data_IF_830467983333
#
_entry.id   IF_830467983333
#
_cell.length_a   1.000
_cell.length_b   1.000
_cell.length_c   1.000
_cell.angle_alpha   90.00
_cell.angle_beta   90.00
_cell.angle_gamma   90.00
#
_symmetry.space_group_name_H-M   'P 1'
#
loop_
_entity.id
_entity.type
_entity.pdbx_description
1 polymer ?
#
# COMPACT_ATOMS: atom_id res chain seq x y z
N UNK A 1 -60.14 16.49 -12.44
CA UNK A 1 -59.75 17.27 -11.57
C UNK A 1 -58.64 16.30 -12.08
N UNK A 2 -57.80 16.56 -13.02
CA UNK A 2 -56.49 16.65 -13.95
C UNK A 2 -55.12 16.65 -13.19
N UNK A 3 -55.07 16.40 -11.79
CA UNK A 3 -53.45 16.85 -11.19
C UNK A 3 -52.37 16.58 -12.24
N UNK A 4 -51.98 17.58 -12.82
CA UNK A 4 -50.73 17.73 -14.00
C UNK A 4 -50.29 16.72 -13.68
N UNK A 5 -49.42 15.51 -14.80
CA UNK A 5 -48.50 14.61 -14.64
C UNK A 5 -47.31 15.27 -15.16
N UNK A 6 -47.19 16.55 -15.09
CA UNK A 6 -45.76 17.44 -14.82
C UNK A 6 -44.90 17.51 -14.29
N UNK A 7 -44.53 17.02 -13.39
CA UNK A 7 -43.98 17.34 -11.84
C UNK A 7 -43.72 15.90 -11.54
N UNK A 8 -43.99 14.93 -12.13
CA UNK A 8 -43.40 13.59 -11.64
C UNK A 8 -42.63 13.36 -12.20
N UNK A 9 -42.22 13.34 -13.40
CA UNK A 9 -41.21 13.34 -14.85
C UNK A 9 -40.08 14.25 -14.38
N UNK A 10 -40.01 15.42 -13.83
CA UNK A 10 -38.87 15.71 -13.80
C UNK A 10 -38.13 15.53 -12.73
N UNK A 11 -38.71 14.20 -11.79
CA UNK A 11 -37.44 14.00 -10.46
C UNK A 11 -37.25 12.83 -11.15
N UNK A 12 -37.14 12.27 -11.98
CA UNK A 12 -36.75 11.03 -12.30
C UNK A 12 -35.63 11.29 -13.67
N UNK A 13 -35.37 12.43 -14.44
CA UNK A 13 -34.63 12.53 -15.20
C UNK A 13 -33.18 13.33 -14.22
N UNK A 14 -33.35 13.80 -13.01
CA UNK A 14 -32.80 13.85 -12.76
C UNK A 14 -31.52 13.27 -11.40
N UNK A 15 -32.15 11.70 -11.66
CA UNK A 15 -31.78 10.89 -10.62
C UNK A 15 -30.56 9.93 -11.54
N UNK A 16 -30.41 10.19 -13.14
CA UNK A 16 -29.69 9.62 -13.16
C UNK A 16 -28.30 9.99 -13.55
N UNK A 17 -27.86 11.47 -12.74
CA UNK A 17 -26.75 11.78 -12.47
C UNK A 17 -25.83 11.24 -11.73
N UNK A 18 -24.90 10.81 -12.06
CA UNK A 18 -23.92 10.78 -10.51
C UNK A 18 -23.57 9.15 -10.74
N UNK A 19 -23.41 7.89 -11.31
CA UNK A 19 -22.26 7.10 -10.92
C UNK A 19 -20.93 7.59 -11.56
N UNK A 20 -20.80 8.18 -10.21
CA UNK A 20 -19.58 8.80 -9.83
C UNK A 20 -18.72 7.12 -9.96
N UNK A 21 -18.36 7.19 -10.68
CA UNK A 21 -16.95 6.06 -10.65
C UNK A 21 -15.57 6.92 -10.00
N UNK A 22 -15.62 6.19 -8.45
CA UNK A 22 -14.88 6.86 -7.78
C UNK A 22 -12.91 6.10 -7.88
N UNK A 23 -12.91 7.55 -8.51
CA UNK A 23 -11.43 6.88 -9.08
C UNK A 23 -10.33 6.42 -8.00
N UNK A 24 -10.16 5.13 -7.48
CA UNK A 24 -9.41 4.61 -6.79
C UNK A 24 -8.14 5.00 -7.02
N UNK A 25 -7.71 6.35 -7.45
CA UNK A 25 -6.36 7.11 -6.90
C UNK A 25 -5.32 6.76 -5.74
N UNK A 26 -4.77 6.15 -6.06
CA UNK A 26 -4.18 5.29 -4.31
C UNK A 26 -4.04 4.10 -4.16
N UNK A 27 -5.39 3.39 -4.56
CA UNK A 27 -5.94 2.27 -4.03
C UNK A 27 -5.47 1.03 -4.56
N UNK A 28 -3.70 1.29 -4.80
CA UNK A 28 -2.86 0.12 -5.73
C UNK A 28 -1.41 0.57 -5.27
N UNK A 29 -0.91 1.79 -5.03
CA UNK A 29 0.30 1.73 -4.27
C UNK A 29 0.85 1.73 -3.20
N UNK A 30 1.98 1.44 -3.43
CA UNK A 30 3.09 1.41 -1.64
C UNK A 30 3.35 2.74 -1.38
N UNK A 31 2.07 3.01 -0.11
CA UNK A 31 2.75 4.34 0.72
C UNK A 31 3.68 4.03 1.73
N UNK A 32 4.50 4.50 1.77
CA UNK A 32 5.40 4.67 3.23
C UNK A 32 4.39 4.75 4.23
N UNK A 33 4.55 3.86 5.28
CA UNK A 33 3.79 4.14 6.86
C UNK A 33 4.71 4.35 7.59
N UNK A 34 5.94 3.64 7.54
CA UNK A 34 7.16 3.59 9.02
C UNK A 34 8.62 3.68 8.42
N UNK A 35 9.43 3.75 8.93
CA UNK A 35 10.85 3.71 9.12
C UNK A 35 11.99 3.10 9.84
N UNK A 36 12.66 2.62 9.90
CA UNK A 36 13.55 2.08 11.27
C UNK A 36 15.27 2.02 10.37
N UNK A 37 15.86 3.16 10.35
CA UNK A 37 17.02 3.04 10.32
C UNK A 37 17.23 3.75 8.56
N UNK A 38 17.66 2.97 7.86
CA UNK A 38 17.90 3.25 5.92
C UNK A 38 16.79 2.02 5.94
N UNK A 39 15.30 1.24 6.38
CA UNK A 39 14.80 0.45 5.95
C UNK A 39 13.01 1.51 6.18
N UNK A 40 12.67 1.37 5.16
CA UNK A 40 11.38 1.78 4.80
C UNK A 40 10.24 0.78 4.46
N UNK A 41 9.20 0.76 5.65
CA UNK A 41 7.88 -0.36 5.43
C UNK A 41 6.84 0.60 4.66
N UNK A 42 6.45 -0.47 3.65
CA UNK A 42 5.18 0.64 2.38
C UNK A 42 4.26 -0.69 2.92
N UNK A 43 3.15 0.03 3.28
CA UNK A 43 1.60 -0.52 2.72
C UNK A 43 0.98 -0.47 1.28
N UNK A 44 0.18 -1.38 0.73
CA UNK A 44 -1.00 -1.08 -0.39
C UNK A 44 -1.87 -2.14 0.17
N UNK A 45 -2.89 -1.51 -0.19
CA UNK A 45 -4.03 -1.89 -0.23
C UNK A 45 -4.56 -2.12 -1.46
N UNK A 46 -4.65 -3.36 -2.22
CA UNK A 46 -5.31 -4.05 -3.59
C UNK A 46 -6.77 -4.15 -3.40
N UNK A 47 -7.03 -3.31 -4.54
CA UNK A 47 -9.05 -3.22 -4.53
C UNK A 47 -8.90 -4.53 -5.17
N UNK A 48 -8.52 -4.74 -6.16
CA UNK A 48 -8.80 -6.44 -6.48
C UNK A 48 -9.19 -7.35 -5.88
N UNK A 49 -8.03 -7.92 -5.09
CA UNK A 49 -7.85 -8.44 -3.84
C UNK A 49 -8.56 -8.64 -2.80
N UNK A 50 -9.01 -7.19 -2.07
CA UNK A 50 -9.41 -6.64 -1.44
C UNK A 50 -8.63 -6.82 0.19
N UNK A 51 -6.99 -7.06 -0.15
CA UNK A 51 -5.86 -7.64 0.98
C UNK A 51 -4.94 -5.98 1.01
N UNK A 52 -4.94 -6.03 2.06
CA UNK A 52 -3.45 -5.44 2.64
C UNK A 52 -2.46 -6.06 2.19
N UNK A 53 -1.19 -5.36 1.57
CA UNK A 53 0.23 -5.73 1.41
C UNK A 53 0.64 -4.78 2.19
N UNK A 54 2.07 -5.28 2.81
CA UNK A 54 3.14 -4.52 3.27
C UNK A 54 4.21 -5.22 2.96
N UNK A 55 5.19 -4.47 2.96
CA UNK A 55 6.41 -4.90 2.28
C UNK A 55 7.81 -3.88 3.14
N UNK A 56 8.70 -4.26 2.96
CA UNK A 56 9.83 -3.67 3.87
C UNK A 56 11.09 -3.11 2.77
N UNK A 57 11.40 -2.26 2.52
CA UNK A 57 12.87 -2.07 1.63
C UNK A 57 13.77 -1.59 2.06
N UNK A 58 14.76 -1.46 1.58
CA UNK A 58 15.81 -0.21 1.91
C UNK A 58 16.67 -0.06 0.50
N UNK A 59 16.52 1.21 -0.01
CA UNK A 59 17.44 1.66 -0.83
C UNK A 59 18.98 1.63 -1.01
N UNK A 60 18.70 0.88 -2.03
CA UNK A 60 20.52 0.39 -2.77
C UNK A 60 20.48 2.06 -3.61
N UNK A 61 21.93 2.01 -4.30
CA UNK A 61 22.52 3.06 -5.29
C UNK A 61 21.72 3.40 -6.15
N UNK A 62 20.29 3.00 -6.42
CA UNK A 62 19.62 2.96 -7.36
C UNK A 62 18.05 3.51 -7.15
N UNK A 63 17.18 4.34 -7.44
CA UNK A 63 16.37 5.11 -7.49
C UNK A 63 15.06 4.09 -7.66
N UNK A 64 15.19 3.06 -8.56
CA UNK A 64 14.13 2.00 -8.87
C UNK A 64 13.59 0.89 -8.12
N UNK A 65 12.88 0.16 -8.25
CA UNK A 65 12.39 -0.82 -7.48
C UNK A 65 12.91 -2.18 -7.28
N UNK A 66 13.44 -2.14 -8.88
CA UNK A 66 14.49 -2.80 -9.24
C UNK A 66 15.82 -3.42 -8.16
N UNK A 67 16.60 -2.05 -7.51
CA UNK A 67 17.40 -1.70 -6.99
C UNK A 67 17.93 -1.71 -5.76
N UNK A 68 16.30 -1.95 -4.82
CA UNK A 68 16.03 -1.95 -3.77
C UNK A 68 16.54 -3.29 -3.04
N UNK A 69 17.13 -3.20 -2.11
CA UNK A 69 17.40 -4.72 -0.89
C UNK A 69 16.25 -4.45 -0.23
N UNK A 70 15.22 -5.84 -0.46
CA UNK A 70 13.64 -6.12 -0.07
C UNK A 70 13.90 -7.03 1.26
N UNK A 71 13.20 -7.41 1.80
CA UNK A 71 12.25 -8.64 2.68
C UNK A 71 11.34 -9.18 1.58
N UNK A 72 11.48 -10.51 1.50
CA UNK A 72 10.60 -11.44 0.49
C UNK A 72 9.48 -11.91 1.43
N UNK A 73 8.69 -12.84 1.01
CA UNK A 73 7.36 -13.08 1.67
C UNK A 73 7.81 -14.04 3.07
N UNK A 74 8.68 -14.59 2.76
CA UNK A 74 9.23 -15.34 3.85
C UNK A 74 10.24 -15.37 4.74
N UNK A 75 10.18 -13.59 4.37
CA UNK A 75 11.39 -12.63 5.38
C UNK A 75 13.02 -13.29 4.87
N UNK A 76 12.92 -12.94 3.85
CA UNK A 76 14.30 -13.71 3.40
C UNK A 76 14.59 -12.59 2.36
N UNK A 77 16.45 -12.33 2.51
CA UNK A 77 16.18 -10.85 2.58
C UNK A 77 16.79 -10.71 0.51
N UNK A 78 16.34 -9.93 -0.37
CA UNK A 78 16.58 -10.37 -1.68
C UNK A 78 17.45 -8.80 -1.57
N UNK A 79 18.60 -9.45 -2.52
CA UNK A 79 19.47 -8.80 -3.11
C UNK A 79 18.95 -7.98 -5.00
N UNK A 80 19.16 -6.57 -5.14
CA UNK A 80 18.85 -6.30 -6.43
C UNK A 80 19.90 -7.18 -7.07
N UNK A 81 19.79 -7.16 -8.72
CA UNK A 81 20.97 -8.12 -9.35
C UNK A 81 22.11 -7.72 -9.69
N UNK A 82 22.46 -6.57 -9.44
CA UNK A 82 23.75 -5.78 -9.88
C UNK A 82 24.27 -4.94 -8.54
N UNK A 83 25.62 -5.24 -8.08
CA UNK A 83 26.71 -4.49 -7.23
C UNK A 83 25.88 -4.12 -5.43
N UNK A 84 24.81 -4.31 -5.07
CA UNK A 84 24.35 -4.23 -4.39
C UNK A 84 24.89 -4.67 -3.33
N UNK A 85 25.83 -6.12 -3.27
CA UNK A 85 26.64 -6.41 -2.52
C UNK A 85 27.91 -5.78 -1.66
N UNK A 86 27.77 -4.66 -2.32
CA UNK A 86 28.30 -3.50 -1.16
C UNK A 86 28.03 -3.11 0.19
N UNK A 87 26.48 -3.75 0.51
CA UNK A 87 25.39 -3.18 1.30
C UNK A 87 25.10 -4.31 1.84
N UNK A 88 25.33 -4.75 3.21
CA UNK A 88 25.18 -5.96 3.76
C UNK A 88 24.21 -5.23 4.81
N UNK A 89 22.90 -5.67 5.32
CA UNK A 89 22.11 -5.08 6.12
C UNK A 89 22.34 -5.59 7.66
N UNK A 90 22.37 -4.86 8.65
CA UNK A 90 22.42 -5.15 10.16
C UNK A 90 21.53 -6.39 10.09
N UNK A 91 22.07 -7.52 10.69
CA UNK A 91 21.23 -8.30 11.39
C UNK A 91 20.25 -7.87 12.38
N UNK A 92 20.37 -7.12 13.50
CA UNK A 92 19.66 -6.66 14.54
C UNK A 92 18.80 -5.50 13.94
N UNK A 93 19.09 -4.87 13.03
CA UNK A 93 17.93 -4.39 12.19
C UNK A 93 16.85 -5.17 11.36
N UNK A 94 17.74 -6.25 10.86
CA UNK A 94 16.56 -7.14 10.18
C UNK A 94 15.80 -7.47 11.01
N UNK A 95 15.77 -7.91 12.17
CA UNK A 95 14.57 -8.47 13.72
C UNK A 95 13.53 -7.81 13.87
N UNK A 96 14.41 -6.61 13.96
CA UNK A 96 13.27 -5.40 14.00
C UNK A 96 12.47 -4.81 13.34
N UNK A 97 12.57 -4.43 12.02
CA UNK A 97 11.72 -4.66 10.83
C UNK A 97 11.31 -5.50 10.57
N UNK A 98 11.27 -6.87 10.78
CA UNK A 98 10.31 -7.99 10.50
C UNK A 98 9.44 -8.17 11.67
N UNK A 99 9.74 -7.58 12.80
CA UNK A 99 8.83 -7.31 13.82
C UNK A 99 7.84 -6.50 12.97
N UNK A 100 8.42 -4.92 13.18
CA UNK A 100 7.68 -4.28 12.18
C UNK A 100 6.20 -4.69 11.00
N UNK A 101 7.32 -5.19 10.13
CA UNK A 101 6.16 -6.01 8.97
C UNK A 101 5.36 -6.75 9.48
N UNK A 102 5.56 -7.30 11.00
CA UNK A 102 4.51 -8.18 10.88
C UNK A 102 3.69 -7.61 11.89
N UNK A 103 3.52 -6.44 12.54
CA UNK A 103 2.33 -5.64 13.22
C UNK A 103 1.94 -5.08 12.01
N UNK A 104 2.68 -4.78 10.39
CA UNK A 104 1.56 -4.43 9.55
C UNK A 104 0.71 -5.30 8.81
N UNK A 105 1.24 -6.56 8.83
CA UNK A 105 0.21 -7.71 8.41
C UNK A 105 -0.58 -7.56 9.51
N UNK A 106 -1.04 -7.41 10.32
CA UNK A 106 -1.42 -7.99 11.35
C UNK A 106 -2.37 -6.25 11.56
N UNK A 107 -2.05 -5.29 11.05
CA UNK A 107 -2.97 -3.90 11.26
C UNK A 107 -2.89 -3.65 12.48
N UNK A 108 -1.53 -4.06 13.26
CA UNK A 108 -1.40 -3.71 14.78
C UNK A 108 -0.49 -2.91 14.79
N UNK A 109 0.17 -2.02 13.64
CA UNK A 109 1.49 -1.10 13.97
C UNK A 109 1.37 -0.03 14.46
N UNK A 110 0.09 1.15 14.72
CA UNK A 110 0.02 1.78 15.74
C UNK A 110 -1.42 1.72 17.13
N UNK A 111 -0.95 0.19 17.07
CA UNK A 111 -2.16 -0.06 18.35
C UNK A 111 -1.71 0.26 19.40
N UNK A 112 -2.05 0.48 20.77
CA UNK A 112 -1.40 0.73 21.89
C UNK A 112 -1.39 -0.75 21.79
N UNK A 113 -0.07 -1.25 23.01
CA UNK A 113 0.14 -2.27 23.80
C UNK A 113 -0.68 -3.31 24.39
#
# INVERSE_FOLDING_TARGET
MKIRLSRLVFCICFFSIYQISFVNAGLNRFTQIDSFGKWIIEQKFDSDRKEVFCRASMTGYGTWFGEKIRLGMNDEIIFPTDDSKKIVPNLTQIEIVRKLLDKCRAGLLYLPN
#
